data_IF_709121533650
#
_entry.id   IF_709121533650
#
_cell.length_a   1.000
_cell.length_b   1.000
_cell.length_c   1.000
_cell.angle_alpha   90.00
_cell.angle_beta   90.00
_cell.angle_gamma   90.00
#
_symmetry.space_group_name_H-M   'P 1'
#
loop_
_entity.id
_entity.type
_entity.pdbx_description
1 polymer ?
#
# COMPACT_ATOMS: atom_id res chain seq x y z
N UNK A 1 -1.50 16.64 9.20
CA UNK A 1 -1.66 15.43 8.26
C UNK A 1 -1.01 14.53 8.11
N UNK A 2 -1.39 13.14 8.30
CA UNK A 2 -0.41 11.96 8.66
C UNK A 2 0.68 11.72 7.86
N UNK A 3 1.57 11.20 7.90
CA UNK A 3 2.54 10.75 7.69
C UNK A 3 2.26 9.20 6.62
N UNK A 4 3.14 8.77 6.01
CA UNK A 4 2.69 7.30 5.23
C UNK A 4 4.38 6.39 5.28
N UNK A 5 3.96 5.38 5.80
CA UNK A 5 4.96 4.52 5.61
C UNK A 5 4.59 3.30 5.04
N UNK A 6 5.69 2.30 4.40
CA UNK A 6 5.00 1.74 3.41
C UNK A 6 5.28 -0.13 3.38
N UNK A 7 4.30 -1.12 3.18
CA UNK A 7 4.40 -1.90 3.27
C UNK A 7 4.55 -3.00 1.74
N UNK A 8 5.97 -3.89 2.08
CA UNK A 8 6.33 -4.87 0.93
C UNK A 8 4.87 -5.79 1.31
N UNK A 9 4.42 -6.62 0.08
CA UNK A 9 3.42 -7.56 -0.09
C UNK A 9 4.06 -8.17 -0.96
N UNK A 10 3.42 -10.06 -0.34
CA UNK A 10 3.66 -10.60 -1.48
C UNK A 10 3.10 -10.89 -2.52
N UNK A 11 3.63 -11.13 -3.76
CA UNK A 11 3.30 -11.39 -5.17
C UNK A 11 2.02 -11.28 -5.16
N UNK A 12 0.90 -10.63 -5.82
CA UNK A 12 -0.77 -10.08 -6.24
C UNK A 12 -1.54 -10.39 -4.57
N UNK A 13 -0.45 -10.43 -3.32
CA UNK A 13 -1.72 -10.34 -2.35
C UNK A 13 -1.63 -8.88 -1.54
N UNK A 14 -1.81 -7.73 -2.81
CA UNK A 14 -2.24 -6.32 -2.02
C UNK A 14 -3.25 -5.58 -1.66
N UNK A 15 -4.05 -6.33 -2.57
CA UNK A 15 -5.40 -5.92 -2.31
C UNK A 15 -6.14 -6.85 -1.02
N UNK A 16 -5.41 -8.31 -0.98
CA UNK A 16 -5.51 -9.04 0.53
C UNK A 16 -5.18 -8.32 1.70
N UNK A 17 -4.18 -7.81 1.38
CA UNK A 17 -3.06 -7.03 2.48
C UNK A 17 -3.93 -5.46 2.91
N UNK A 18 -4.40 -5.10 1.93
CA UNK A 18 -5.24 -3.66 1.96
C UNK A 18 -6.65 -4.14 3.31
N UNK A 19 -7.13 -5.23 2.61
CA UNK A 19 -8.50 -5.93 3.44
C UNK A 19 -8.05 -6.12 5.17
N UNK A 20 -7.13 -6.79 5.04
CA UNK A 20 -6.79 -7.40 6.64
C UNK A 20 -5.96 -6.04 7.37
N UNK A 21 -5.51 -5.02 6.76
CA UNK A 21 -4.76 -4.01 7.16
C UNK A 21 -6.40 -2.92 7.85
N UNK A 22 -7.01 -3.05 6.95
CA UNK A 22 -7.91 -2.06 7.44
C UNK A 22 -9.13 -2.79 8.47
N UNK A 23 -9.40 -4.20 8.36
CA UNK A 23 -9.97 -5.00 9.36
C UNK A 23 -9.29 -4.37 10.48
N UNK A 24 -8.18 -4.25 10.72
CA UNK A 24 -7.63 -3.75 12.27
C UNK A 24 -7.23 -2.29 12.19
N UNK A 25 -7.83 -1.40 11.77
CA UNK A 25 -8.16 -0.34 11.87
C UNK A 25 -7.23 0.92 11.17
N UNK A 26 -6.21 0.45 10.47
CA UNK A 26 -5.17 1.26 9.91
C UNK A 26 -5.83 1.62 8.73
N UNK A 27 -5.49 3.17 8.04
CA UNK A 27 -5.72 3.67 7.05
C UNK A 27 -5.14 2.99 6.59
N UNK A 28 -5.38 2.32 4.89
CA UNK A 28 -4.67 1.94 3.91
C UNK A 28 -4.94 2.70 2.69
N UNK A 29 -3.74 3.16 1.90
CA UNK A 29 -4.07 3.15 0.46
C UNK A 29 -3.24 2.71 -0.52
N UNK A 30 -3.83 2.10 -1.42
CA UNK A 30 -3.29 1.26 -2.43
C UNK A 30 -3.55 1.78 -3.95
N UNK A 31 -2.94 3.25 -4.13
CA UNK A 31 -2.71 3.49 -5.42
C UNK A 31 -2.97 2.49 -6.40
N UNK A 32 -4.13 2.82 -7.67
CA UNK A 32 -4.50 1.95 -8.82
C UNK A 32 -4.47 2.98 -9.88
N UNK A 33 -3.82 1.83 -11.00
CA UNK A 33 -4.04 2.20 -12.69
C UNK A 33 -4.77 1.70 -12.98
N UNK A 34 -5.77 2.74 -14.36
CA UNK A 34 -6.30 1.90 -14.53
C UNK A 34 -5.37 1.31 -16.54
N UNK A 35 -5.55 -0.06 -16.53
CA UNK A 35 -4.73 -0.37 -17.59
C UNK A 35 -5.40 -1.50 -18.68
N UNK A 36 -4.91 -1.51 -19.53
CA UNK A 36 -5.32 -2.95 -20.43
C UNK A 36 -4.91 -4.37 -20.31
N UNK A 37 -5.83 -4.80 -20.23
CA UNK A 37 -5.67 -6.46 -20.51
C UNK A 37 -6.24 -6.94 -21.74
N UNK A 38 -5.24 -7.50 -22.50
CA UNK A 38 -5.58 -8.40 -24.00
C UNK A 38 -5.70 -9.58 -23.37
N UNK A 39 -7.03 -10.62 -23.89
CA UNK A 39 -7.03 -12.16 -23.14
C UNK A 39 -7.96 -12.35 -24.69
N UNK A 40 -7.77 -13.43 -24.93
CA UNK A 40 -9.27 -14.20 -25.83
C UNK A 40 -9.35 -13.16 -27.16
N UNK A 41 -9.03 -12.22 -27.47
CA UNK A 41 -9.09 -11.43 -28.43
C UNK A 41 -9.89 -10.32 -27.99
N UNK A 42 -10.01 -10.30 -26.47
CA UNK A 42 -10.54 -9.26 -25.97
C UNK A 42 -9.58 -8.27 -25.12
N UNK A 43 -10.02 -7.05 -24.95
CA UNK A 43 -9.46 -5.48 -24.88
C UNK A 43 -10.28 -5.48 -23.64
N UNK A 44 -10.03 -5.61 -22.24
CA UNK A 44 -10.78 -4.75 -20.82
C UNK A 44 -9.79 -3.78 -19.74
N UNK A 45 -10.80 -3.14 -19.68
CA UNK A 45 -9.85 -2.23 -18.41
C UNK A 45 -9.91 -2.24 -17.57
N UNK A 46 -8.26 -2.91 -16.73
CA UNK A 46 -9.00 -3.53 -15.80
C UNK A 46 -7.76 -2.25 -14.63
N UNK A 47 -8.38 -2.19 -13.29
CA UNK A 47 -7.55 -1.84 -12.02
C UNK A 47 -6.02 -2.52 -11.80
N UNK A 48 -5.06 -2.32 -11.65
CA UNK A 48 -4.13 -2.15 -11.05
C UNK A 48 -3.40 -1.56 -10.21
N UNK A 49 -2.63 -2.30 -9.14
CA UNK A 49 -1.84 -1.19 -8.23
C UNK A 49 -0.53 -0.68 -8.89
N UNK A 50 -0.65 0.73 -8.53
CA UNK A 50 0.26 1.56 -9.40
C UNK A 50 1.63 1.07 -9.47
N UNK A 51 1.68 0.71 -7.85
CA UNK A 51 3.05 0.10 -7.47
C UNK A 51 3.10 -1.19 -7.48
N UNK A 52 3.21 -2.16 -7.93
CA UNK A 52 3.14 -3.47 -7.57
C UNK A 52 3.84 -4.13 -6.22
N UNK A 53 2.60 -5.09 -5.29
CA UNK A 53 3.68 -5.42 -4.43
C UNK A 53 3.73 -4.19 -3.20
N UNK A 54 3.54 -3.01 -3.41
CA UNK A 54 3.76 -2.12 -2.13
C UNK A 54 2.18 -1.32 -1.79
N UNK A 55 2.08 -1.18 -0.92
CA UNK A 55 0.82 -0.10 -0.26
C UNK A 55 1.31 0.68 0.90
N UNK A 56 0.05 1.56 0.80
CA UNK A 56 0.97 2.82 2.04
C UNK A 56 -0.07 3.17 2.97
N UNK A 57 0.22 3.00 4.34
CA UNK A 57 -0.43 2.94 5.87
C UNK A 57 0.10 4.31 6.56
N UNK A 58 -1.22 4.76 6.72
CA UNK A 58 -1.10 6.29 7.44
C UNK A 58 -0.77 5.95 8.90
N UNK A 59 0.57 7.04 9.07
CA UNK A 59 1.42 6.65 10.17
C UNK A 59 1.02 8.15 11.03
N UNK A 60 1.15 7.94 12.51
CA UNK A 60 1.58 8.75 13.08
C UNK A 60 2.45 8.27 14.50
N UNK A 61 3.57 8.86 14.42
CA UNK A 61 4.46 8.36 15.63
C UNK A 61 4.01 8.10 16.98
N UNK A 62 3.16 9.18 17.35
CA UNK A 62 2.75 8.78 18.48
C UNK A 62 1.46 8.24 18.78
N UNK A 63 0.92 7.34 17.91
CA UNK A 63 -0.66 7.21 17.95
C UNK A 63 -1.10 5.57 17.16
N UNK A 64 0.52 5.09 16.37
CA UNK A 64 0.22 4.12 15.16
C UNK A 64 0.98 2.86 15.76
N UNK A 65 0.22 1.83 16.12
CA UNK A 65 1.40 0.69 16.10
C UNK A 65 1.59 0.02 15.20
N UNK A 66 2.61 0.05 14.67
CA UNK A 66 3.17 -0.38 13.67
C UNK A 66 3.69 -1.99 13.66
N UNK A 67 3.69 -2.51 14.53
CA UNK A 67 4.47 -4.17 14.61
C UNK A 67 3.63 -4.98 13.89
N UNK A 68 2.06 -4.71 14.66
CA UNK A 68 1.06 -6.07 13.72
C UNK A 68 0.72 -5.84 12.55
N UNK A 69 1.53 -4.24 11.49
CA UNK A 69 1.35 -4.81 10.29
C UNK A 69 2.54 -5.91 9.48
N UNK A 70 3.24 -5.58 10.57
CA UNK A 70 4.65 -6.83 9.92
C UNK A 70 4.24 -8.44 9.29
N UNK A 71 2.76 -8.65 10.47
CA UNK A 71 2.60 -10.31 10.33
C UNK A 71 1.00 -10.27 9.97
N UNK A 72 0.71 -9.12 9.54
CA UNK A 72 -0.93 -8.81 8.99
C UNK A 72 -0.90 -10.09 7.32
N UNK A 73 -1.68 -10.88 7.28
CA UNK A 73 -1.54 -11.89 6.19
C UNK A 73 -1.32 -10.56 4.59
N UNK A 74 -0.69 -11.15 3.56
CA UNK A 74 -0.47 -10.71 2.33
C UNK A 74 0.87 -9.65 2.62
N UNK A 75 1.37 -9.17 3.37
CA UNK A 75 1.97 -8.13 4.06
C UNK A 75 3.92 -8.89 3.84
N UNK A 76 4.76 -9.09 3.11
CA UNK A 76 5.82 -9.74 2.95
C UNK A 76 7.10 -8.84 4.59
N UNK A 77 7.21 -8.03 4.40
CA UNK A 77 7.74 -6.81 5.22
C UNK A 77 7.27 -4.99 5.11
N UNK A 78 7.36 -4.79 6.36
CA UNK A 78 7.86 -3.12 6.13
C UNK A 78 8.94 -2.71 5.88
N UNK A 79 9.11 -1.82 5.41
CA UNK A 79 10.22 -0.46 4.88
C UNK A 79 10.68 -0.50 6.02
N UNK A 80 11.68 -0.26 6.33
CA UNK A 80 12.72 0.24 7.52
C UNK A 80 13.46 0.99 7.40
N UNK A 81 14.13 2.33 7.85
CA UNK A 81 15.08 2.78 8.63
C UNK A 81 15.63 2.35 9.78
N UNK A 82 16.60 1.56 9.61
CA UNK A 82 17.12 1.12 11.05
C UNK A 82 15.90 0.32 11.68
N UNK A 83 15.15 0.47 12.78
CA UNK A 83 14.48 -0.16 14.12
C UNK A 83 12.79 0.27 13.58
N UNK A 84 13.11 1.54 12.92
CA UNK A 84 11.87 1.94 12.71
C UNK A 84 11.55 2.21 11.24
N UNK A 85 9.90 2.56 11.17
CA UNK A 85 9.40 2.72 9.73
C UNK A 85 9.90 3.49 8.93
N UNK A 86 10.37 2.96 7.49
CA UNK A 86 10.74 3.91 7.03
C UNK A 86 9.22 4.99 6.76
N UNK A 87 9.69 6.43 6.97
CA UNK A 87 8.00 7.17 6.55
C UNK A 87 8.55 8.46 5.11
N UNK A 88 7.80 8.07 4.78
CA UNK A 88 7.53 8.74 3.59
C UNK A 88 6.45 10.06 3.81
N UNK A 89 6.79 11.47 3.83
CA UNK A 89 5.88 12.47 4.13
C UNK A 89 4.83 12.38 2.87
N UNK A 90 3.63 13.11 3.55
CA UNK A 90 2.29 12.94 3.24
C UNK A 90 2.49 13.91 1.61
N UNK A 91 3.30 14.20 1.23
CA UNK A 91 3.63 15.59 0.00
C UNK A 91 3.68 14.57 -0.95
N UNK A 92 4.33 13.33 -1.19
CA UNK A 92 5.36 12.38 -1.98
C UNK A 92 3.89 11.55 -2.31
N UNK A 93 3.41 11.14 -1.26
CA UNK A 93 1.97 10.24 -1.90
C UNK A 93 0.74 11.01 -2.43
N UNK A 94 0.58 12.24 -1.91
CA UNK A 94 -0.21 13.36 -2.51
C UNK A 94 0.31 13.60 -4.13
N UNK A 95 1.24 13.72 -4.39
CA UNK A 95 1.82 14.01 -6.03
C UNK A 95 1.66 12.70 -6.53
N UNK A 96 1.94 11.49 -6.40
CA UNK A 96 1.52 10.14 -6.76
C UNK A 96 0.26 9.86 -7.18
N UNK A 97 -0.84 11.00 -6.55
CA UNK A 97 -2.82 10.50 -6.71
C UNK A 97 -2.58 11.49 -8.20
N UNK A 98 -2.06 12.94 -7.71
CA UNK A 98 -1.92 13.66 -9.19
C UNK A 98 -1.89 12.82 -10.69
N UNK A 99 -0.51 12.83 -10.84
CA UNK A 99 -0.06 11.62 -11.63
C UNK A 99 -0.95 10.69 -12.25
N UNK A 100 -2.26 10.22 -11.33
CA UNK A 100 -2.74 8.85 -11.83
C UNK A 100 -3.91 9.76 -12.56
#
# INVERSE_FOLDING_TARGET
MADWIVAHCHAKAETKAEAHLKRQGFEVYLPKIKTTLRHARRIQMVLRPLFPRYLFIAFDENSTHWRPICSTVGVSYLLKAGEQPLVAPAGVIELSLIHI
#
